data_IF_095922379367
#
_entry.id   IF_095922379367
#
_cell.length_a   1.000
_cell.length_b   1.000
_cell.length_c   1.000
_cell.angle_alpha   90.00
_cell.angle_beta   90.00
_cell.angle_gamma   90.00
#
_symmetry.space_group_name_H-M   'P 1'
#
loop_
_entity.id
_entity.type
_entity.pdbx_description
1 polymer ?
#
# COMPACT_ATOMS: atom_id res chain seq x y z
N UNK A 1 -12.29 14.93 27.39
CA UNK A 1 -11.63 13.42 28.10
C UNK A 1 -12.36 12.57 28.21
N UNK A 2 -13.59 11.75 27.01
CA UNK A 2 -12.09 11.30 25.79
C UNK A 2 -13.17 11.56 24.34
N UNK A 3 -12.21 12.00 23.65
CA UNK A 3 -12.51 11.65 22.04
C UNK A 3 -12.82 10.37 21.39
N UNK A 4 -13.33 9.04 21.53
CA UNK A 4 -13.26 7.76 21.43
C UNK A 4 -13.43 7.91 19.40
N UNK A 5 -11.89 8.18 18.88
CA UNK A 5 -11.56 7.93 17.57
C UNK A 5 -11.61 6.57 17.09
N UNK A 6 -12.51 6.10 16.68
CA UNK A 6 -12.49 3.98 15.94
C UNK A 6 -12.90 4.34 14.44
N UNK A 7 -12.47 3.38 13.74
CA UNK A 7 -11.03 3.51 13.20
C UNK A 7 -11.24 4.11 11.90
N UNK A 8 -10.26 4.44 11.60
CA UNK A 8 -9.50 4.79 9.99
C UNK A 8 -9.04 3.88 9.55
N UNK A 9 -9.74 2.26 8.75
CA UNK A 9 -9.33 1.66 8.33
C UNK A 9 -10.50 0.85 8.29
N UNK A 10 -10.83 0.28 6.60
CA UNK A 10 -11.65 -0.72 5.92
C UNK A 10 -10.74 -2.16 6.73
N UNK A 11 -11.51 -2.77 7.65
CA UNK A 11 -11.40 -4.04 8.41
C UNK A 11 -12.41 -4.53 9.41
N UNK A 12 -12.42 -5.71 9.52
CA UNK A 12 -13.55 -6.66 10.32
C UNK A 12 -12.70 -7.08 11.14
N UNK A 13 -13.13 -6.99 12.26
CA UNK A 13 -12.45 -8.23 13.01
C UNK A 13 -10.72 -7.49 13.53
N UNK A 14 -10.53 -6.33 13.76
CA UNK A 14 -9.58 -5.40 13.87
C UNK A 14 -8.54 -5.58 13.09
N UNK A 15 -9.08 -6.59 12.12
CA UNK A 15 -7.71 -6.77 10.86
C UNK A 15 -7.90 -5.38 9.68
N UNK A 16 -6.24 -4.43 9.73
CA UNK A 16 -6.21 -3.24 9.14
C UNK A 16 -6.21 -3.90 7.66
N UNK A 17 -6.95 -3.40 6.99
CA UNK A 17 -6.90 -3.98 5.33
C UNK A 17 -5.83 -2.76 4.72
N UNK A 18 -4.68 -2.74 4.29
CA UNK A 18 -4.02 -2.23 3.67
C UNK A 18 -3.28 -2.78 2.03
N UNK A 19 -2.96 -2.10 1.46
CA UNK A 19 -2.74 -2.49 0.00
C UNK A 19 -1.77 -3.68 -0.34
N UNK A 20 -1.07 -4.08 0.60
CA UNK A 20 -0.63 -5.02 0.98
C UNK A 20 -1.52 -6.30 0.60
N UNK A 21 -2.85 -5.77 1.73
CA UNK A 21 -3.34 -7.03 1.73
C UNK A 21 -4.56 -7.17 0.42
N UNK A 22 -4.48 -6.43 -0.20
CA UNK A 22 -5.21 -6.03 -1.41
C UNK A 22 -4.17 -7.08 -2.50
N UNK A 23 -2.86 -6.51 -2.57
CA UNK A 23 -2.31 -7.06 -3.21
C UNK A 23 -1.85 -9.19 -3.37
N UNK A 24 -2.05 -9.25 -1.92
CA UNK A 24 -2.15 -10.64 -2.09
C UNK A 24 -3.16 -11.27 -1.84
N UNK A 25 -4.19 -10.86 -1.94
CA UNK A 25 -5.84 -11.15 -2.17
C UNK A 25 -6.07 -11.64 -3.89
N UNK A 26 -5.51 -11.34 -4.39
CA UNK A 26 -5.68 -11.34 -6.05
C UNK A 26 -4.03 -12.24 -6.25
N UNK A 27 -3.26 -12.58 -5.62
CA UNK A 27 -2.34 -13.84 -5.63
C UNK A 27 -3.28 -15.27 -5.00
N UNK A 28 -3.36 -15.12 -3.77
CA UNK A 28 -3.76 -16.22 -2.94
C UNK A 28 -5.27 -15.30 -1.95
N UNK A 29 -6.07 -15.94 -1.44
CA UNK A 29 -7.29 -15.72 -0.31
C UNK A 29 -6.35 -15.99 0.70
N UNK A 30 -6.14 -17.61 0.99
CA UNK A 30 -5.44 -18.01 1.82
C UNK A 30 -4.20 -17.11 2.47
N UNK A 31 -3.86 -17.10 1.88
CA UNK A 31 -2.13 -16.31 2.35
C UNK A 31 -2.70 -14.60 2.72
N UNK A 32 -3.89 -13.80 2.23
CA UNK A 32 -3.87 -12.87 2.96
C UNK A 32 -5.09 -13.44 4.59
N UNK A 33 -5.80 -14.64 4.45
CA UNK A 33 -6.23 -15.16 6.00
C UNK A 33 -5.11 -15.41 6.87
N UNK A 34 -4.03 -15.72 6.18
CA UNK A 34 -2.97 -16.13 7.40
C UNK A 34 -2.21 -14.69 7.52
N UNK A 35 -1.75 -13.62 7.13
CA UNK A 35 -1.19 -12.63 7.45
C UNK A 35 -2.19 -11.90 8.01
N UNK A 36 -3.40 -11.79 7.91
CA UNK A 36 -4.38 -11.27 8.64
C UNK A 36 -4.40 -11.22 9.98
N UNK A 37 -4.49 -12.64 10.80
CA UNK A 37 -4.38 -13.29 11.41
C UNK A 37 -2.68 -13.05 11.89
N UNK A 38 -1.29 -12.26 11.36
CA UNK A 38 -0.18 -12.47 12.01
C UNK A 38 0.38 -13.35 11.73
N UNK A 39 0.32 -14.58 11.18
CA UNK A 39 0.95 -15.63 10.69
C UNK A 39 1.80 -14.95 8.51
N UNK A 40 3.10 -14.39 9.01
CA UNK A 40 3.16 -14.06 8.08
C UNK A 40 4.54 -15.11 7.55
N UNK A 41 5.00 -15.00 6.20
CA UNK A 41 5.93 -15.50 5.60
C UNK A 41 7.06 -15.43 6.20
N UNK A 42 8.12 -16.50 5.96
CA UNK A 42 9.60 -15.90 6.23
C UNK A 42 9.99 -14.39 5.43
N UNK A 43 9.88 -13.59 6.43
CA UNK A 43 10.54 -12.16 6.31
C UNK A 43 12.59 -12.15 5.98
N UNK A 44 12.61 -12.78 5.99
CA UNK A 44 14.57 -12.51 6.25
C UNK A 44 14.60 -13.71 4.52
N UNK A 45 13.64 -14.37 3.92
CA UNK A 45 13.37 -14.49 2.29
C UNK A 45 14.42 -13.42 1.29
N UNK A 46 15.45 -14.04 0.66
CA UNK A 46 16.21 -13.39 -0.16
C UNK A 46 15.31 -12.44 -1.38
N UNK A 47 14.45 -12.80 -1.73
CA UNK A 47 13.46 -11.82 -2.41
C UNK A 47 12.84 -11.16 -1.99
N UNK A 48 12.45 -10.92 -0.79
CA UNK A 48 11.79 -10.20 -0.07
C UNK A 48 12.93 -8.75 0.49
N UNK A 49 14.17 -9.37 1.04
CA UNK A 49 15.26 -8.38 0.66
C UNK A 49 15.49 -7.50 -0.38
N UNK A 50 15.35 -8.42 -1.04
CA UNK A 50 15.83 -7.53 -2.56
C UNK A 50 14.52 -6.74 -2.84
N UNK A 51 13.45 -7.05 -2.71
CA UNK A 51 11.86 -6.25 -2.76
C UNK A 51 12.37 -4.77 -1.92
N UNK A 52 12.56 -5.06 -0.60
CA UNK A 52 13.21 -3.74 0.59
C UNK A 52 14.43 -3.20 -0.61
N UNK A 53 15.60 -3.46 -0.91
CA UNK A 53 16.58 -2.88 -0.89
C UNK A 53 15.85 -2.00 -2.68
N UNK A 54 15.44 -2.78 -3.31
CA UNK A 54 14.61 -2.14 -4.72
C UNK A 54 14.05 -0.32 -4.21
N UNK A 55 13.30 -0.91 -3.12
CA UNK A 55 11.89 0.11 -2.70
C UNK A 55 12.99 1.28 -2.56
N UNK A 56 14.00 1.22 -1.35
CA UNK A 56 14.92 1.78 -0.83
C UNK A 56 15.57 2.52 -2.08
N UNK A 57 16.13 2.31 -2.70
CA UNK A 57 16.76 2.33 -4.21
C UNK A 57 16.06 3.08 -5.24
N UNK A 58 15.24 2.79 -5.62
CA UNK A 58 14.24 3.21 -7.11
C UNK A 58 13.68 4.13 -6.29
N UNK A 59 13.93 5.56 -7.67
CA UNK A 59 13.87 6.70 -7.73
C UNK A 59 13.96 7.71 -6.49
N UNK A 60 15.31 7.74 -6.12
CA UNK A 60 15.81 8.95 -4.52
C UNK A 60 15.72 9.97 -4.43
N UNK A 61 15.20 10.80 -5.84
CA UNK A 61 14.35 12.23 -5.52
C UNK A 61 13.07 12.16 -5.11
N UNK A 62 12.36 12.01 -4.90
CA UNK A 62 11.15 11.93 -4.87
C UNK A 62 10.47 11.86 -3.40
N UNK A 63 9.18 11.51 -3.17
CA UNK A 63 8.74 11.75 -1.75
C UNK A 63 8.44 10.40 -1.07
N UNK A 64 8.97 9.69 -1.25
CA UNK A 64 8.86 8.07 -0.47
C UNK A 64 8.20 7.60 1.01
N UNK A 65 7.39 6.22 0.85
CA UNK A 65 6.95 5.87 1.84
C UNK A 65 5.92 6.43 2.33
N UNK A 66 4.73 7.26 1.53
CA UNK A 66 3.63 7.75 2.00
C UNK A 66 3.06 6.93 3.09
N UNK A 67 2.56 7.21 4.36
CA UNK A 67 1.45 6.56 5.15
C UNK A 67 -0.15 6.98 4.92
N UNK A 68 -0.49 6.73 4.30
CA UNK A 68 -2.08 6.63 4.24
C UNK A 68 -3.41 5.94 4.60
N UNK A 69 -3.56 5.91 5.77
CA UNK A 69 -4.83 4.94 6.13
C UNK A 69 -3.58 4.07 6.53
N UNK A 70 -3.80 2.56 6.33
CA UNK A 70 -3.57 1.45 6.44
C UNK A 70 -2.48 1.40 5.57
N UNK A 71 -2.09 1.85 4.32
CA UNK A 71 -1.56 1.64 3.56
C UNK A 71 0.09 2.35 3.67
N UNK A 72 1.11 2.01 2.86
CA UNK A 72 2.16 2.67 2.83
C UNK A 72 2.41 2.70 1.41
N UNK A 73 2.45 3.57 0.62
CA UNK A 73 2.50 4.31 -0.58
C UNK A 73 3.92 4.37 -1.19
N UNK A 74 4.78 3.29 -1.72
CA UNK A 74 5.88 3.85 -1.86
C UNK A 74 6.46 5.07 -2.73
N UNK A 75 5.73 5.60 -3.34
CA UNK A 75 6.00 7.00 -4.20
C UNK A 75 4.87 7.61 -4.36
N UNK A 76 5.03 9.34 -4.03
CA UNK A 76 3.65 9.92 -4.62
C UNK A 76 4.55 11.45 -5.12
N UNK A 77 4.01 11.73 -6.08
CA UNK A 77 4.47 13.08 -7.42
C UNK A 77 3.55 13.65 -7.64
N UNK A 78 3.86 15.30 -8.13
CA UNK A 78 3.18 16.33 -8.90
C UNK A 78 3.63 15.89 -10.30
N UNK A 79 3.05 16.12 -10.87
CA UNK A 79 2.82 16.06 -12.03
C UNK A 79 2.16 16.99 -13.05
N UNK A 80 2.66 18.62 -13.19
CA UNK A 80 1.67 19.49 -13.64
C UNK A 80 0.42 19.65 -12.65
N UNK A 81 -0.80 19.75 -12.56
CA UNK A 81 -2.12 19.11 -12.45
C UNK A 81 -2.36 18.31 -11.75
N UNK A 82 -1.70 16.98 -11.70
CA UNK A 82 -1.82 15.72 -11.15
C UNK A 82 -1.05 15.16 -10.26
N UNK A 83 -1.98 14.38 -9.53
CA UNK A 83 -1.31 13.73 -8.18
C UNK A 83 -0.53 12.25 -9.27
N UNK A 84 0.26 12.03 -9.36
CA UNK A 84 0.84 10.48 -9.58
C UNK A 84 1.02 9.63 -8.47
N UNK A 85 0.58 8.66 -8.41
CA UNK A 85 0.87 7.33 -7.66
C UNK A 85 1.54 6.13 -8.08
N UNK A 86 3.12 5.65 -7.56
CA UNK A 86 3.47 4.65 -8.45
C UNK A 86 4.30 3.45 -7.12
N UNK A 87 3.95 2.33 -7.78
CA UNK A 87 4.35 1.03 -6.77
C UNK A 87 5.18 0.33 -7.54
N UNK A 88 6.39 0.24 -6.67
CA UNK A 88 7.70 -0.50 -7.65
C UNK A 88 7.90 -1.65 -7.47
N UNK A 89 7.55 -2.85 -8.65
CA UNK A 89 7.82 -4.01 -8.21
C UNK A 89 8.84 -4.63 -8.95
N UNK A 90 9.88 -5.96 -8.22
CA UNK A 90 10.80 -6.74 -9.17
C UNK A 90 10.34 -7.22 -10.47
N UNK A 91 9.24 -7.57 -10.65
CA UNK A 91 8.77 -8.22 -12.41
C UNK A 91 7.62 -7.79 -12.25
N UNK A 92 6.71 -8.04 -13.79
CA UNK A 92 5.47 -7.69 -13.98
C UNK A 92 4.98 -9.41 -13.72
N UNK A 93 4.62 -10.16 -13.19
CA UNK A 93 4.51 -11.53 -13.00
C UNK A 93 3.04 -11.50 -12.45
N UNK A 94 2.25 -10.46 -11.70
CA UNK A 94 1.67 -9.83 -10.89
C UNK A 94 0.89 -8.81 -10.80
N UNK A 95 0.90 -8.55 -12.30
CA UNK A 95 0.03 -7.12 -12.79
C UNK A 95 -1.19 -7.16 -12.44
N UNK A 96 -2.02 -7.85 -12.57
CA UNK A 96 -3.51 -7.45 -11.73
C UNK A 96 -3.65 -7.43 -10.56
N UNK A 97 -2.34 -7.67 -9.83
CA UNK A 97 -2.31 -7.85 -8.02
C UNK A 97 -1.35 -6.10 -7.88
N UNK A 98 -0.86 -5.77 -8.58
CA UNK A 98 -0.49 -4.32 -8.69
C UNK A 98 -1.65 -3.38 -9.09
N UNK A 99 -2.24 -3.56 -9.73
CA UNK A 99 -3.10 -3.05 -10.78
C UNK A 99 -4.45 -2.56 -9.48
N UNK A 100 -4.43 -3.27 -8.78
CA UNK A 100 -5.79 -3.35 -7.57
C UNK A 100 -5.12 -2.97 -6.13
N UNK A 101 -3.78 -3.21 -5.71
CA UNK A 101 -2.97 -2.30 -4.93
C UNK A 101 -3.43 -0.51 -5.52
N UNK A 102 -2.59 -0.19 -6.18
CA UNK A 102 -3.25 1.11 -6.84
C UNK A 102 -4.20 1.32 -6.96
N UNK A 103 -5.42 0.58 -7.03
CA UNK A 103 -7.10 1.05 -7.19
C UNK A 103 -7.31 1.39 -6.14
N UNK A 104 -6.50 0.30 -4.76
CA UNK A 104 -6.96 0.73 -3.63
C UNK A 104 -6.05 1.95 -2.69
N UNK A 105 -5.06 2.20 -3.05
CA UNK A 105 -4.73 3.44 -2.66
C UNK A 105 -5.36 4.82 -3.45
N UNK A 106 -6.32 4.66 -4.49
CA UNK A 106 -6.58 5.46 -4.93
C UNK A 106 -7.89 6.11 -4.67
N UNK A 107 -8.32 4.91 -4.09
CA UNK A 107 -9.94 4.74 -3.11
C UNK A 107 -9.09 5.38 -1.35
N UNK A 108 -8.77 5.47 -1.24
CA UNK A 108 -8.14 5.03 -0.21
C UNK A 108 -7.80 7.16 -0.05
N UNK A 109 -7.06 7.56 -1.00
CA UNK A 109 -6.71 8.76 -1.07
C UNK A 109 -7.83 9.98 -1.22
N UNK A 110 -8.88 8.94 -1.98
CA UNK A 110 -10.27 9.80 -2.83
C UNK A 110 -11.09 10.00 -1.44
N UNK A 111 -11.41 9.29 -0.73
CA UNK A 111 -12.14 8.61 0.63
C UNK A 111 -11.49 9.94 1.96
N UNK A 112 -9.69 10.34 1.71
CA UNK A 112 -9.31 11.32 2.58
C UNK A 112 -9.63 12.83 2.33
N UNK A 113 -9.99 13.18 1.00
CA UNK A 113 -10.07 14.63 0.02
C UNK A 113 -8.43 14.39 -0.55
N UNK A 114 -7.51 13.42 -0.58
CA UNK A 114 -5.75 13.89 -0.56
C UNK A 114 -5.99 13.77 -2.36
N UNK A 115 -6.90 13.09 -2.97
CA UNK A 115 -7.03 12.57 -4.26
C UNK A 115 -6.04 14.20 -5.13
N UNK A 116 -6.79 15.27 -4.23
CA UNK A 116 -5.77 16.79 -5.32
C UNK A 116 -4.57 16.71 -4.97
N UNK A 117 -3.93 17.19 -6.12
CA UNK A 117 -2.62 17.90 -5.71
C UNK A 117 -2.23 19.56 -4.79
N UNK A 118 -3.27 19.71 -4.70
CA UNK A 118 -3.34 20.98 -3.28
C UNK A 118 -3.43 20.62 -1.66
N UNK A 119 -4.16 18.82 -1.71
CA UNK A 119 -4.16 18.59 -0.65
C UNK A 119 -3.17 17.79 0.58
N UNK A 120 -1.78 17.48 -0.11
CA UNK A 120 -0.43 17.24 0.03
C UNK A 120 0.68 18.28 0.08
#
# INVERSE_FOLDING_TARGET
MTQESQPVGIGVDGIRIGGTLIWYYHICPRQVWLMGHQINPDEDHEDLQYGRFLQQHAYSRDKKEIKVGSSRIDLMRKTGDRLVVVEVKKSSRAIDSARMQLAYYLLELEQKDLSSPTAL
#
